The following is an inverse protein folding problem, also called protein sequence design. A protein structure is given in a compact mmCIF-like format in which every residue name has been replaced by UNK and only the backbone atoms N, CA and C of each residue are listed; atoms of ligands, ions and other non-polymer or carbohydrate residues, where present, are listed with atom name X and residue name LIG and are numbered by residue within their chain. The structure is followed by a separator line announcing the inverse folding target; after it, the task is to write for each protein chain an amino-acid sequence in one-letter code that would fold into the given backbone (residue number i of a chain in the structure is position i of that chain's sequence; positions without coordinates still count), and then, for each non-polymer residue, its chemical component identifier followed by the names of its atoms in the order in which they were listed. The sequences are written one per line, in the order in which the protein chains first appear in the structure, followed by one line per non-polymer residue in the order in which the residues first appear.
data_IF_891046741666
#
_entry.id   IF_891046741666
#
_cell.length_a   1.000
_cell.length_b   1.000
_cell.length_c   1.000
_cell.angle_alpha   90.00
_cell.angle_beta   90.00
_cell.angle_gamma   90.00
#
_symmetry.space_group_name_H-M   'P 1'
#
loop_
_entity.id
_entity.type
_entity.pdbx_description
1 polymer ?
#
# COMPACT_ATOMS: atom_id res chain seq x y z
N UNK A 1 10.66 59.55 23.21
CA UNK A 1 10.70 58.07 23.26
C UNK A 1 10.82 57.82 21.82
N UNK A 2 11.41 56.94 21.34
CA UNK A 2 11.58 56.68 19.68
C UNK A 2 9.74 56.06 19.25
N UNK A 3 9.43 56.13 17.43
CA UNK A 3 9.31 55.61 16.55
C UNK A 3 8.63 54.23 16.74
N UNK A 4 7.14 54.17 16.39
CA UNK A 4 6.30 52.83 16.58
C UNK A 4 5.76 53.02 15.28
N UNK A 5 6.83 52.16 14.36
CA UNK A 5 6.79 51.60 13.58
C UNK A 5 5.40 51.21 12.56
N UNK A 6 4.82 51.80 11.25
CA UNK A 6 4.82 51.27 10.56
C UNK A 6 4.96 50.37 9.51
N UNK A 7 4.15 48.90 9.60
CA UNK A 7 4.58 48.16 8.75
C UNK A 7 3.42 46.82 8.58
N UNK A 8 3.15 47.56 7.34
CA UNK A 8 2.06 46.52 6.07
C UNK A 8 1.16 45.34 6.45
N UNK A 9 -0.20 45.90 5.75
CA UNK A 9 -0.82 44.72 5.58
C UNK A 9 -0.76 44.73 3.88
N UNK A 10 -0.10 43.45 3.48
CA UNK A 10 0.13 42.78 2.12
C UNK A 10 -0.94 41.35 2.03
N UNK A 11 -2.14 41.43 2.51
CA UNK A 11 -3.06 40.85 2.00
C UNK A 11 -3.04 40.56 0.52
N UNK A 12 -2.56 39.64 -0.24
CA UNK A 12 -2.68 39.23 -1.62
C UNK A 12 -3.83 38.19 -1.24
N UNK A 13 -4.98 38.03 -1.34
CA UNK A 13 -5.74 37.06 -1.82
C UNK A 13 -5.72 36.44 -3.05
N UNK A 14 -4.76 35.44 -3.07
CA UNK A 14 -4.92 33.90 -4.13
C UNK A 14 -6.00 33.03 -3.73
N UNK A 15 -6.80 33.73 -4.94
CA UNK A 15 -7.83 32.94 -5.52
C UNK A 15 -6.99 31.08 -5.77
N UNK A 16 -7.21 30.18 -4.76
CA UNK A 16 -7.27 28.74 -4.71
C UNK A 16 -8.22 28.18 -4.61
N UNK A 17 -8.56 27.59 -5.46
CA UNK A 17 -10.31 26.93 -5.57
C UNK A 17 -10.08 25.59 -4.66
N UNK A 18 -10.76 24.64 -4.07
CA UNK A 18 -10.32 23.81 -3.78
C UNK A 18 -10.12 22.60 -4.86
N UNK A 19 -8.35 22.25 -4.71
CA UNK A 19 -8.00 21.23 -5.29
C UNK A 19 -8.36 19.89 -5.03
N UNK A 20 -9.87 19.80 -5.83
CA UNK A 20 -9.96 18.50 -5.48
C UNK A 20 -9.71 17.38 -6.80
N UNK A 21 -8.38 17.06 -5.93
CA UNK A 21 -7.94 15.88 -6.93
C UNK A 21 -7.35 15.04 -6.24
N UNK A 22 -7.89 13.74 -5.90
CA UNK A 22 -6.74 12.74 -5.53
C UNK A 22 -5.49 12.35 -6.19
N UNK A 23 -4.75 13.38 -5.73
CA UNK A 23 -3.28 12.75 -6.16
C UNK A 23 -3.43 11.26 -5.34
N UNK A 24 -3.64 10.34 -5.97
CA UNK A 24 -3.25 9.03 -5.23
C UNK A 24 -1.71 8.64 -5.95
N UNK A 25 -0.81 9.01 -5.36
CA UNK A 25 0.48 9.13 -5.58
C UNK A 25 0.58 7.50 -4.96
N UNK A 26 0.57 6.34 -5.73
CA UNK A 26 1.10 4.84 -5.59
C UNK A 26 2.12 5.13 -4.36
N UNK A 27 1.93 4.94 -3.20
CA UNK A 27 3.36 4.57 -2.56
C UNK A 27 4.16 3.10 -2.24
N UNK A 28 5.30 3.45 -2.24
CA UNK A 28 5.80 2.47 -2.23
C UNK A 28 6.24 1.09 -1.27
N UNK A 29 5.73 1.82 -0.22
CA UNK A 29 5.69 1.12 1.28
C UNK A 29 4.71 0.11 0.64
N UNK A 30 5.22 -1.22 1.51
CA UNK A 30 4.39 -2.63 0.98
C UNK A 30 3.36 -2.89 2.36
N UNK A 31 3.24 -2.04 2.95
CA UNK A 31 2.19 -1.31 3.67
C UNK A 31 0.65 -0.60 3.62
N UNK A 32 1.53 0.45 2.81
CA UNK A 32 0.53 1.66 2.25
C UNK A 32 -0.74 0.73 1.21
N UNK A 33 -1.80 1.08 1.45
CA UNK A 33 -3.02 1.33 0.88
C UNK A 33 -3.28 0.84 -0.36
N UNK A 34 -2.35 2.26 -0.98
CA UNK A 34 -2.31 1.87 -2.56
C UNK A 34 -0.88 1.39 -2.87
N UNK A 35 -0.53 0.24 -2.65
CA UNK A 35 0.88 -0.05 -2.51
C UNK A 35 0.90 -0.88 -3.89
N UNK A 36 1.95 -0.31 -5.07
CA UNK A 36 1.45 -1.02 -6.10
C UNK A 36 1.99 -2.28 -6.78
N UNK A 37 2.32 -3.42 -5.86
CA UNK A 37 2.78 -4.74 -5.86
C UNK A 37 1.76 -5.03 -5.49
N UNK A 38 0.34 -4.84 -5.34
CA UNK A 38 -0.52 -5.53 -4.73
C UNK A 38 -1.09 -6.56 -6.44
N UNK A 39 -1.71 -7.79 -6.14
CA UNK A 39 -1.60 -8.73 -6.94
C UNK A 39 -3.13 -9.14 -7.00
N UNK A 40 -3.78 -9.07 -5.59
CA UNK A 40 -5.27 -8.78 -5.79
C UNK A 40 -5.58 -8.80 -4.38
N UNK A 41 -6.80 -8.49 -3.68
CA UNK A 41 -7.44 -8.82 -2.63
C UNK A 41 -8.56 -9.15 -1.99
N UNK A 42 -8.71 -10.13 -1.08
CA UNK A 42 -9.92 -10.93 -0.40
C UNK A 42 -10.36 -10.88 0.93
N UNK A 43 -11.33 -9.45 1.07
CA UNK A 43 -11.78 -8.85 1.81
C UNK A 43 -11.21 -8.05 2.88
N UNK A 44 -10.57 -8.57 4.14
CA UNK A 44 -9.63 -7.59 4.75
C UNK A 44 -8.41 -8.38 4.61
N UNK A 45 -7.81 -9.22 3.65
CA UNK A 45 -6.68 -9.66 3.33
C UNK A 45 -6.15 -9.45 1.80
N UNK A 46 -4.67 -9.28 1.38
CA UNK A 46 -4.25 -9.25 0.07
C UNK A 46 -3.16 -9.93 -0.06
N UNK A 47 -2.82 -10.17 -1.39
CA UNK A 47 -1.48 -10.95 -1.53
C UNK A 47 -1.06 -9.69 -2.63
N UNK A 48 0.83 -9.79 -2.29
CA UNK A 48 1.40 -8.14 -3.33
C UNK A 48 2.86 -9.08 -3.55
N UNK A 49 3.32 -8.72 -4.15
CA UNK A 49 4.98 -8.78 -4.90
C UNK A 49 5.44 -7.49 -4.00
N UNK A 50 6.55 -8.04 -2.62
CA UNK A 50 7.27 -7.12 -1.95
C UNK A 50 8.27 -6.18 -3.14
N UNK A 51 8.82 -5.31 -2.74
CA UNK A 51 9.44 -4.27 -3.21
C UNK A 51 10.91 -4.27 -4.33
N UNK A 52 10.99 -5.79 -3.76
CA UNK A 52 12.52 -6.07 -4.39
C UNK A 52 11.89 -7.17 -5.45
N UNK A 53 10.16 -7.74 -5.91
CA UNK A 53 10.18 -8.31 -6.64
C UNK A 53 10.94 -9.89 -6.58
N UNK A 54 10.84 -10.02 -5.34
CA UNK A 54 11.51 -11.35 -5.31
C UNK A 54 10.37 -12.81 -4.46
N UNK A 55 9.65 -11.78 -3.52
CA UNK A 55 8.73 -12.82 -3.02
C UNK A 55 7.60 -12.44 -2.80
N UNK A 56 6.29 -13.31 -2.39
CA UNK A 56 4.55 -12.64 -2.35
C UNK A 56 4.90 -12.48 -0.46
N UNK A 57 3.65 -11.61 -0.70
CA UNK A 57 3.40 -10.96 0.71
C UNK A 57 2.24 -11.57 0.75
N UNK A 58 1.94 -11.94 2.19
CA UNK A 58 0.20 -12.33 2.47
C UNK A 58 -0.02 -11.11 3.57
N UNK A 59 -0.83 -10.14 3.58
CA UNK A 59 -1.08 -9.27 4.29
C UNK A 59 -2.86 -9.08 4.92
N UNK A 60 -2.99 -8.65 6.03
CA UNK A 60 -4.26 -8.60 6.81
C UNK A 60 -4.11 -6.80 7.08
N UNK A 61 -5.15 -6.70 6.62
CA UNK A 61 -5.84 -4.87 6.82
C UNK A 61 -5.86 -4.81 8.40
N UNK A 62 -5.03 -3.87 9.16
CA UNK A 62 -5.26 -3.40 10.29
C UNK A 62 -6.74 -2.91 10.48
N UNK A 63 -7.59 -3.25 11.56
CA UNK A 63 -8.39 -2.58 11.97
C UNK A 63 -8.38 -1.40 12.30
N UNK A 64 -9.19 -0.22 12.28
CA UNK A 64 -8.83 0.70 12.55
C UNK A 64 -8.32 2.18 11.89
N UNK A 65 -7.88 2.01 10.99
CA UNK A 65 -6.88 2.65 9.93
C UNK A 65 -8.12 3.24 8.63
N UNK A 66 -8.51 4.67 9.16
CA UNK A 66 -9.30 4.98 7.76
C UNK A 66 -8.40 5.40 6.84
N UNK A 67 -8.00 5.39 5.33
CA UNK A 67 -7.38 5.75 4.65
C UNK A 67 -6.16 6.76 4.98
N UNK A 68 -4.93 6.94 5.02
CA UNK A 68 -4.42 7.70 5.40
C UNK A 68 -2.89 6.88 6.18
N UNK A 69 -2.80 5.93 6.54
CA UNK A 69 -1.54 5.45 7.00
C UNK A 69 -1.59 3.51 6.52
N UNK A 70 -0.17 3.47 6.82
CA UNK A 70 -0.05 1.59 7.14
C UNK A 70 -0.68 1.10 7.41
N UNK A 71 -2.17 0.60 6.55
CA UNK A 71 -3.07 0.35 6.36
C UNK A 71 -3.04 -1.48 6.97
N UNK A 72 -2.12 -2.20 6.13
CA UNK A 72 -1.63 -3.40 5.87
C UNK A 72 -0.20 -4.16 6.84
N UNK A 73 -0.78 -4.84 7.83
CA UNK A 73 0.09 -5.85 8.56
C UNK A 73 0.62 -7.26 7.40
N UNK A 74 1.92 -7.55 7.61
CA UNK A 74 2.36 -8.36 6.74
C UNK A 74 2.40 -9.61 7.95
N UNK A 75 1.43 -10.57 7.06
CA UNK A 75 1.37 -12.07 8.26
C UNK A 75 2.69 -13.01 7.43
N UNK A 76 3.01 -12.91 5.93
CA UNK A 76 4.29 -13.86 5.67
C UNK A 76 4.62 -13.28 4.60
N UNK A 77 5.76 -14.38 4.21
CA UNK A 77 6.50 -14.06 2.80
C UNK A 77 6.18 -15.48 2.18
N UNK A 78 6.29 -15.04 0.92
CA UNK A 78 6.47 -16.55 0.43
C UNK A 78 7.09 -16.80 -0.63
N UNK A 79 8.05 -17.77 -1.57
CA UNK A 79 8.29 -17.87 -2.98
C UNK A 79 7.59 -19.15 -3.66
N UNK A 80 6.97 -19.86 -3.05
CA UNK A 80 6.15 -20.92 -3.34
C UNK A 80 4.47 -20.82 -3.06
N UNK A 81 4.41 -21.41 -4.38
CA UNK A 81 2.69 -21.12 -4.07
C UNK A 81 1.79 -22.18 -3.20
N UNK A 82 2.45 -23.01 -3.11
CA UNK A 82 2.04 -24.15 -1.60
C UNK A 82 2.18 -23.45 -0.63
N UNK A 83 3.54 -22.51 -0.19
CA UNK A 83 3.35 -21.65 1.17
C UNK A 83 2.41 -20.71 1.46
N UNK A 84 1.96 -20.00 0.28
CA UNK A 84 1.27 -19.17 -0.10
C UNK A 84 -0.37 -19.68 0.29
N UNK A 85 -0.25 -20.60 -0.33
CA UNK A 85 -1.54 -21.64 0.25
C UNK A 85 -1.84 -21.61 1.46
N UNK A 86 -0.91 -22.94 2.04
CA UNK A 86 -1.01 -23.21 3.24
C UNK A 86 -0.87 -21.75 4.36
N UNK A 87 -0.21 -20.53 4.11
CA UNK A 87 -0.61 -19.29 4.51
C UNK A 87 -2.10 -18.88 5.12
N UNK A 88 -2.45 -18.79 3.51
CA UNK A 88 -3.93 -18.64 3.74
C UNK A 88 -4.80 -19.24 3.90
N UNK A 89 -4.58 -20.69 4.10
CA UNK A 89 -5.67 -21.74 4.86
C UNK A 89 -5.53 -21.36 6.44
N UNK A 90 -4.22 -21.06 6.92
CA UNK A 90 -4.34 -20.92 8.08
C UNK A 90 -4.78 -19.70 8.71
N UNK A 91 -4.87 -18.99 7.97
CA UNK A 91 -5.69 -17.37 8.20
C UNK A 91 -7.07 -17.49 7.83
N UNK A 92 -7.17 -17.92 6.79
CA UNK A 92 -8.71 -17.75 6.10
C UNK A 92 -9.54 -18.90 6.59
N UNK A 93 -8.92 -19.62 6.67
CA UNK A 93 -9.32 -21.33 6.59
C UNK A 93 -10.14 -22.40 5.49
N UNK A 94 -10.24 -21.28 4.12
CA UNK A 94 -10.38 -21.71 2.86
C UNK A 94 -9.11 -21.26 1.92
N UNK A 95 -9.41 -22.23 0.46
CA UNK A 95 -8.95 -21.84 -0.69
C UNK A 95 -9.23 -20.47 -1.12
N UNK A 96 -8.45 -19.79 -1.90
CA UNK A 96 -8.44 -18.48 -2.74
C UNK A 96 -8.29 -18.87 -3.97
N UNK A 97 -9.35 -18.66 -4.92
CA UNK A 97 -9.15 -19.08 -6.65
C UNK A 97 -8.35 -18.69 -6.81
N UNK A 98 -7.89 -17.06 -6.55
CA UNK A 98 -7.12 -16.12 -7.46
C UNK A 98 -5.18 -16.46 -7.07
N UNK A 99 -5.55 -17.29 -6.47
CA UNK A 99 -3.72 -17.94 -5.91
C UNK A 99 -3.68 -19.10 -7.46
N UNK A 100 -4.97 -19.76 -8.05
CA UNK A 100 -5.05 -20.50 -8.78
C UNK A 100 -3.79 -20.21 -10.08
N UNK A 101 -4.23 -18.62 -10.71
CA UNK A 101 -3.43 -17.99 -11.59
C UNK A 101 -2.18 -17.76 -11.42
N UNK A 102 -0.83 -17.87 -9.81
CA UNK A 102 -0.06 -17.51 -9.50
C UNK A 102 0.77 -18.54 -10.16
N UNK A 103 1.90 -18.61 -10.32
CA UNK A 103 2.58 -19.74 -10.79
C UNK A 103 3.32 -20.64 -10.02
N UNK A 104 3.90 -21.83 -9.37
CA UNK A 104 4.35 -22.63 -8.52
C UNK A 104 5.29 -21.96 -7.81
N UNK A 105 6.38 -21.15 -8.67
CA UNK A 105 7.09 -20.42 -7.51
C UNK A 105 7.41 -18.96 -8.30
N UNK A 106 7.74 -17.87 -7.27
CA UNK A 106 7.94 -16.40 -7.86
C UNK A 106 9.10 -16.10 -8.66
N UNK A 107 8.35 -16.16 -9.82
CA UNK A 107 9.02 -15.26 -10.88
C UNK A 107 9.96 -14.48 -10.41
N UNK A 108 11.02 -14.46 -10.01
CA UNK A 108 11.70 -12.75 -9.80
C UNK A 108 11.87 -11.97 -11.30
N UNK A 109 11.62 -10.85 -10.57
CA UNK A 109 10.86 -9.90 -11.81
C UNK A 109 12.68 -9.30 -11.76
N UNK A 110 13.65 -8.99 -12.76
CA UNK A 110 14.46 -8.66 -12.89
C UNK A 110 14.36 -7.30 -12.51
N UNK A 111 15.04 -6.31 -11.90
CA UNK A 111 14.07 -4.71 -11.77
C UNK A 111 15.58 -4.22 -12.83
N UNK A 112 15.17 -4.30 -14.10
CA UNK A 112 15.68 -3.55 -15.30
C UNK A 112 15.87 -1.83 -14.25
N UNK A 113 17.00 -1.83 -13.88
CA UNK A 113 17.48 -0.35 -12.86
C UNK A 113 17.79 0.51 -14.64
#
# INVERSE_FOLDING_TARGET
MADMSFSKPNITSHDRGPDTGPLTRTDHRETAENYSGELFRHGVYRVAVCRDGIQWLFQRQRPQFPAGGAAWDTLGYCVSKSGLNWLVRAYIGCDIPELDALPKHFRRRYRDE
#
